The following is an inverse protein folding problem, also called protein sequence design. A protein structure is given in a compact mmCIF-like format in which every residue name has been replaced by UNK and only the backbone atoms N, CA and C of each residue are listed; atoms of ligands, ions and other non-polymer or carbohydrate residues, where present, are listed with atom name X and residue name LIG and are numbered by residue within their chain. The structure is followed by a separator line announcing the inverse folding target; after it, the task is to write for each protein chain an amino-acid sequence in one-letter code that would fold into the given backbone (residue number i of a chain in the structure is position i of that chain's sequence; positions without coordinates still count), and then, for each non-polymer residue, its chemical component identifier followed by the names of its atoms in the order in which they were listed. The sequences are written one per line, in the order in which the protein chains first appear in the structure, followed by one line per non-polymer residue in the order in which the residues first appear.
data_IF_850469438699
#
_entry.id   IF_850469438699
#
_cell.length_a   1.000
_cell.length_b   1.000
_cell.length_c   1.000
_cell.angle_alpha   90.00
_cell.angle_beta   90.00
_cell.angle_gamma   90.00
#
_symmetry.space_group_name_H-M   'P 1'
#
loop_
_entity.id
_entity.type
_entity.pdbx_description
1 polymer ?
#
# COMPACT_ATOMS: atom_id res chain seq x y z
N UNK A 1 -0.71 19.32 -1.65
CA UNK A 1 -1.78 19.06 -1.39
C UNK A 1 -2.52 19.19 -2.54
N UNK A 2 -3.31 18.21 -3.35
CA UNK A 2 -3.97 18.61 -4.66
C UNK A 2 -5.48 18.64 -4.78
N UNK A 3 -6.02 19.92 -4.89
CA UNK A 3 -7.86 20.05 -4.72
C UNK A 3 -8.30 19.76 -5.92
N UNK A 4 -9.19 18.68 -6.06
CA UNK A 4 -9.77 18.54 -6.98
C UNK A 4 -11.29 19.58 -7.09
N UNK A 5 -11.76 19.99 -8.19
CA UNK A 5 -12.66 21.15 -8.69
C UNK A 5 -13.84 20.55 -8.04
N UNK A 6 -14.13 19.11 -7.84
CA UNK A 6 -15.65 18.49 -8.29
C UNK A 6 -15.11 17.13 -7.05
N UNK A 7 -16.06 17.08 -6.22
CA UNK A 7 -15.83 15.51 -5.45
C UNK A 7 -16.32 14.51 -6.59
N UNK A 8 -15.38 13.51 -6.46
CA UNK A 8 -15.30 12.19 -6.90
C UNK A 8 -17.12 11.62 -6.92
N UNK A 9 -17.62 12.35 -5.78
CA UNK A 9 -19.54 11.48 -5.49
C UNK A 9 -19.76 12.62 -6.82
N UNK A 10 -19.92 13.52 -7.04
CA UNK A 10 -20.53 14.37 -8.31
C UNK A 10 -20.47 13.85 -9.57
N UNK A 11 -18.48 13.28 -9.88
CA UNK A 11 -18.18 13.05 -10.94
C UNK A 11 -18.54 11.39 -11.07
N UNK A 12 -18.67 10.65 -10.29
CA UNK A 12 -19.38 9.00 -10.53
C UNK A 12 -20.39 8.72 -9.74
N UNK A 13 -20.68 9.40 -9.32
CA UNK A 13 -22.06 8.87 -8.19
C UNK A 13 -21.64 7.75 -6.60
N UNK A 14 -20.33 8.19 -6.69
CA UNK A 14 -19.61 7.56 -5.62
C UNK A 14 -18.11 7.96 -5.52
N UNK A 15 -17.91 7.75 -3.96
CA UNK A 15 -16.27 8.19 -3.64
C UNK A 15 -15.72 7.11 -4.31
N UNK A 16 -14.65 7.65 -4.75
CA UNK A 16 -14.00 6.96 -5.98
C UNK A 16 -11.79 7.59 -5.51
N UNK A 17 -11.75 6.67 -4.85
CA UNK A 17 -10.23 6.86 -4.03
C UNK A 17 -9.06 7.02 -5.22
N UNK A 18 -8.99 6.02 -6.13
CA UNK A 18 -8.28 5.90 -7.66
C UNK A 18 -8.39 7.05 -8.03
N UNK A 19 -9.18 8.12 -8.63
CA UNK A 19 -9.52 8.84 -9.07
C UNK A 19 -8.91 10.07 -8.44
N UNK A 20 -8.45 9.96 -7.07
CA UNK A 20 -7.53 10.99 -6.62
C UNK A 20 -6.22 10.82 -6.90
N UNK A 21 -6.24 9.20 -6.68
CA UNK A 21 -4.35 8.55 -6.49
C UNK A 21 -3.77 8.57 -8.07
N UNK A 22 -4.84 8.69 -9.03
CA UNK A 22 -4.66 8.73 -10.20
C UNK A 22 -3.97 10.67 -10.82
N UNK A 23 -4.82 11.31 -10.47
CA UNK A 23 -4.63 12.40 -10.35
C UNK A 23 -3.07 13.35 -9.46
N UNK A 24 -2.59 12.31 -8.56
CA UNK A 24 -1.54 12.99 -8.09
C UNK A 24 -0.45 11.82 -9.09
N UNK A 25 -1.06 10.75 -9.56
CA UNK A 25 0.60 10.01 -10.72
C UNK A 25 0.50 10.54 -11.59
N UNK A 26 -0.46 11.41 -11.94
CA UNK A 26 -0.40 12.49 -13.45
C UNK A 26 0.71 13.45 -13.20
N UNK A 27 0.63 14.42 -11.80
CA UNK A 27 0.72 15.45 -12.13
C UNK A 27 2.87 14.73 -11.08
N UNK A 28 2.42 13.62 -10.73
CA UNK A 28 4.11 13.32 -10.37
C UNK A 28 5.02 13.57 -11.47
N UNK A 29 6.17 13.74 -11.31
CA UNK A 29 7.75 13.82 -12.24
C UNK A 29 8.82 12.80 -11.97
N UNK A 30 8.52 12.59 -10.65
CA UNK A 30 9.44 11.71 -10.09
C UNK A 30 9.13 10.00 -10.91
N UNK A 31 10.80 9.52 -10.66
CA UNK A 31 10.84 7.88 -11.17
C UNK A 31 10.39 7.13 -10.09
N UNK A 32 9.91 6.93 -8.84
CA UNK A 32 9.20 6.70 -8.39
C UNK A 32 7.82 6.92 -7.48
N UNK A 33 6.71 6.43 -7.48
CA UNK A 33 5.41 6.44 -6.79
C UNK A 33 5.51 6.19 -5.38
N UNK A 34 5.04 6.83 -4.61
CA UNK A 34 5.21 6.33 -3.27
C UNK A 34 3.77 6.94 -2.91
N UNK A 35 2.63 5.93 -2.45
CA UNK A 35 1.57 6.03 -1.86
C UNK A 35 0.98 6.17 -0.38
N UNK A 36 0.61 7.32 0.00
CA UNK A 36 0.15 7.53 1.69
C UNK A 36 -0.92 8.09 1.41
N UNK A 37 -1.91 7.50 2.11
CA UNK A 37 -3.25 7.92 2.43
C UNK A 37 -2.75 9.17 3.97
N UNK A 38 -3.82 9.86 4.11
CA UNK A 38 -3.83 11.08 4.57
C UNK A 38 -3.67 11.03 6.13
N UNK A 39 -4.01 10.07 6.87
CA UNK A 39 -4.45 9.70 7.96
C UNK A 39 -3.44 8.45 8.68
N UNK A 40 -2.20 8.23 7.79
CA UNK A 40 -0.73 7.32 7.61
C UNK A 40 0.21 8.30 7.91
N UNK A 41 1.47 7.88 8.75
CA UNK A 41 2.40 8.37 9.09
C UNK A 41 3.94 7.61 8.60
N UNK A 42 4.55 8.34 7.55
CA UNK A 42 5.87 7.64 7.22
C UNK A 42 6.83 7.56 8.08
N UNK A 43 7.59 6.73 8.62
CA UNK A 43 8.92 6.72 8.88
C UNK A 43 9.90 7.09 7.87
N UNK A 44 10.82 8.13 8.66
CA UNK A 44 11.98 8.67 7.39
C UNK A 44 12.88 7.76 6.60
N UNK A 45 12.65 6.72 7.03
CA UNK A 45 13.78 5.91 6.46
C UNK A 45 13.09 4.76 5.56
N UNK A 46 11.93 4.68 5.17
CA UNK A 46 10.79 4.20 3.92
C UNK A 46 11.48 4.18 2.75
N UNK A 47 11.68 5.11 2.23
CA UNK A 47 11.95 5.36 0.89
C UNK A 47 13.44 4.50 0.82
N UNK A 48 14.42 5.00 1.62
CA UNK A 48 15.34 4.45 1.33
C UNK A 48 15.78 3.21 1.34
N UNK A 49 15.10 2.55 2.17
CA UNK A 49 15.04 1.32 2.40
C UNK A 49 14.25 0.04 1.05
N UNK A 50 13.12 0.70 0.95
CA UNK A 50 12.45 0.46 -0.44
C UNK A 50 13.17 0.31 -1.62
N UNK A 51 13.40 1.62 -2.26
CA UNK A 51 13.87 1.85 -3.17
C UNK A 51 15.59 1.08 -3.21
N UNK A 52 16.45 0.70 -2.00
CA UNK A 52 17.47 -0.49 -2.51
C UNK A 52 17.08 -1.29 -2.81
N UNK A 53 16.11 -2.05 -1.74
CA UNK A 53 15.42 -2.95 -2.29
C UNK A 53 15.10 -3.45 -3.36
N UNK A 54 13.99 -2.27 -4.12
CA UNK A 54 14.00 -2.61 -5.57
C UNK A 54 14.80 -2.54 -6.54
N UNK A 55 16.16 -2.25 -6.23
CA UNK A 55 17.44 -2.16 -6.81
C UNK A 55 17.71 -3.50 -6.81
N UNK A 56 18.16 -3.81 -5.71
CA UNK A 56 18.45 -5.36 -5.24
C UNK A 56 17.71 -6.33 -5.50
N UNK A 57 16.47 -6.80 -5.97
CA UNK A 57 15.69 -7.69 -6.36
C UNK A 57 15.58 -7.06 -7.43
N UNK A 58 15.52 -6.61 -8.46
CA UNK A 58 14.87 -5.81 -9.97
C UNK A 58 13.77 -6.42 -9.85
N UNK A 59 12.73 -5.74 -8.60
CA UNK A 59 11.12 -5.77 -8.36
C UNK A 59 11.55 -4.09 -8.64
N UNK A 60 10.08 -3.92 -9.49
CA UNK A 60 9.38 -2.23 -10.01
C UNK A 60 8.72 -2.17 -9.19
N UNK A 61 8.00 -2.75 -7.67
CA UNK A 61 7.30 -2.39 -7.31
C UNK A 61 7.81 -2.98 -5.43
N UNK A 62 7.72 -2.46 -4.48
CA UNK A 62 7.43 -2.95 -2.74
C UNK A 62 6.62 -2.48 -2.34
N UNK A 63 6.68 -3.27 -1.08
CA UNK A 63 5.82 -2.81 0.16
C UNK A 63 6.71 -3.03 1.63
N UNK A 64 5.86 -2.48 2.72
CA UNK A 64 6.58 -2.80 3.96
C UNK A 64 5.67 -3.72 4.60
N UNK A 65 5.91 -3.76 5.81
CA UNK A 65 5.16 -3.90 7.16
C UNK A 65 4.88 -2.48 7.84
N UNK A 66 4.02 -2.11 8.91
CA UNK A 66 3.73 -1.15 9.27
C UNK A 66 2.91 -1.39 10.91
N UNK A 67 2.82 -0.18 11.69
CA UNK A 67 2.40 -0.27 12.86
C UNK A 67 0.89 -0.16 12.78
N UNK A 68 0.07 -1.04 13.40
CA UNK A 68 -1.45 -0.97 13.23
C UNK A 68 -2.02 -0.17 14.97
N UNK A 69 -2.93 0.35 14.88
CA UNK A 69 -3.19 1.61 15.83
C UNK A 69 -4.67 2.63 15.40
N UNK A 70 -5.15 3.21 15.97
CA UNK A 70 -6.62 3.36 16.47
C UNK A 70 -6.23 5.27 16.69
N UNK A 71 -6.20 6.15 15.78
CA UNK A 71 -6.01 7.33 16.22
C UNK A 71 -4.95 8.25 15.84
N UNK A 72 -4.44 9.07 16.60
CA UNK A 72 -2.97 9.89 16.31
C UNK A 72 -1.64 9.04 16.40
N UNK A 73 -0.81 8.87 15.80
CA UNK A 73 0.70 7.72 16.12
C UNK A 73 1.22 8.47 17.48
N UNK A 74 1.36 8.29 18.73
CA UNK A 74 2.44 8.14 19.41
C UNK A 74 3.53 8.01 19.68
N UNK A 75 4.70 8.33 19.38
CA UNK A 75 6.13 7.63 19.22
C UNK A 75 6.40 6.88 20.77
N UNK A 76 5.55 7.28 21.86
CA UNK A 76 6.10 6.49 22.95
C UNK A 76 4.80 4.99 23.13
N UNK A 77 3.45 5.09 22.31
CA UNK A 77 2.72 4.65 22.13
C UNK A 77 3.12 2.76 21.86
N UNK A 78 2.40 1.56 22.16
CA UNK A 78 2.91 0.38 21.50
C UNK A 78 1.51 -0.11 20.83
N UNK A 79 2.17 -0.67 19.77
CA UNK A 79 1.30 -0.26 18.34
C UNK A 79 1.60 -2.34 18.23
N UNK A 80 0.92 -2.89 17.54
CA UNK A 80 1.14 -3.92 17.03
C UNK A 80 1.70 -4.19 15.59
N UNK A 81 2.51 -4.63 14.78
CA UNK A 81 2.59 -4.78 13.57
C UNK A 81 1.54 -5.45 13.16
N UNK A 82 1.18 -4.83 11.44
CA UNK A 82 -0.16 -4.59 10.88
C UNK A 82 -0.03 -6.46 10.07
N UNK A 83 0.74 -6.91 9.68
CA UNK A 83 0.78 -8.32 9.00
C UNK A 83 1.35 -9.75 9.82
N UNK A 84 2.45 -9.08 10.52
CA UNK A 84 3.39 -10.02 11.14
C UNK A 84 3.28 -10.60 12.47
N UNK A 85 1.65 -9.51 13.25
CA UNK A 85 1.32 -9.74 14.36
C UNK A 85 -0.40 -9.67 14.71
N UNK A 86 -0.53 -8.62 13.93
CA UNK A 86 -2.36 -8.36 14.61
C UNK A 86 -3.18 -8.98 13.01
N UNK A 87 -2.45 -9.25 11.79
CA UNK A 87 -3.47 -9.97 10.63
C UNK A 87 -2.79 -11.33 10.72
N UNK A 88 -1.56 -11.90 11.62
CA UNK A 88 -0.98 -12.82 10.88
C UNK A 88 -1.97 -14.17 11.22
N UNK A 89 -2.35 -14.89 12.22
CA UNK A 89 -3.12 -15.71 12.30
C UNK A 89 -4.56 -15.55 11.39
N UNK A 90 -4.80 -14.28 10.94
CA UNK A 90 -6.44 -14.80 9.76
C UNK A 90 -5.29 -14.79 8.12
N UNK A 91 -3.88 -14.13 7.92
CA UNK A 91 -3.35 -14.99 6.89
C UNK A 91 -3.34 -16.01 6.77
N UNK A 92 -2.22 -16.57 7.98
CA UNK A 92 -1.77 -18.26 8.12
C UNK A 92 -3.31 -19.08 7.79
N UNK A 93 -4.35 -18.54 8.36
CA UNK A 93 -6.02 -19.46 7.67
C UNK A 93 -6.26 -19.41 6.38
N UNK A 94 -5.74 -17.94 5.63
CA UNK A 94 -5.93 -17.90 4.13
C UNK A 94 -4.85 -19.01 3.32
N UNK A 95 -3.96 -18.79 3.31
CA UNK A 95 -3.29 -19.58 3.00
C UNK A 95 -2.86 -20.78 3.28
N UNK A 96 -3.72 -21.80 4.35
CA UNK A 96 -3.76 -22.82 4.66
C UNK A 96 -3.51 -24.16 4.05
N UNK A 97 -3.75 -23.93 2.49
CA UNK A 97 -3.70 -24.79 1.69
C UNK A 97 -2.91 -24.93 0.81
N UNK A 98 -1.29 -24.08 1.62
CA UNK A 98 -0.28 -23.47 0.95
C UNK A 98 1.30 -23.63 1.84
N UNK A 99 2.01 -24.06 1.09
CA UNK A 99 3.37 -23.55 2.13
C UNK A 99 3.52 -22.20 2.21
N UNK A 100 3.20 -21.41 1.47
CA UNK A 100 3.87 -19.85 1.76
C UNK A 100 3.91 -19.40 2.74
N UNK A 101 3.02 -19.36 3.56
CA UNK A 101 3.99 -18.56 5.05
C UNK A 101 4.43 -19.91 6.17
N UNK A 102 4.70 -21.00 5.65
CA UNK A 102 5.24 -21.94 6.64
C UNK A 102 6.73 -21.10 7.64
N UNK A 103 6.99 -20.33 6.56
CA UNK A 103 8.56 -19.69 7.27
C UNK A 103 8.53 -18.10 7.71
N UNK A 104 6.74 -17.85 7.92
CA UNK A 104 6.46 -16.19 7.72
C UNK A 104 6.02 -15.77 6.36
N UNK A 105 6.12 -14.58 6.27
CA UNK A 105 6.05 -14.22 4.85
C UNK A 105 7.45 -13.93 3.58
N UNK A 106 7.13 -14.24 2.75
CA UNK A 106 8.39 -14.27 2.13
C UNK A 106 8.55 -13.41 1.33
N UNK A 107 10.37 -12.54 1.19
CA UNK A 107 10.83 -11.53 0.91
C UNK A 107 10.20 -11.32 -0.76
N UNK A 108 9.65 -11.85 -1.26
CA UNK A 108 9.17 -11.84 -2.79
C UNK A 108 8.10 -11.82 -2.83
N UNK A 109 6.58 -11.86 -3.11
CA UNK A 109 5.15 -11.53 -3.92
C UNK A 109 5.08 -11.78 -4.99
N UNK A 110 4.85 -12.78 -5.42
CA UNK A 110 4.55 -12.82 -6.72
C UNK A 110 2.91 -12.93 -6.72
N UNK A 111 2.34 -13.07 -8.15
CA UNK A 111 1.12 -13.40 -8.74
C UNK A 111 0.01 -14.30 -7.95
N UNK A 112 1.06 -15.40 -7.25
CA UNK A 112 -0.12 -16.40 -6.73
C UNK A 112 0.21 -16.62 -5.70
N UNK A 113 1.22 -16.03 -4.83
CA UNK A 113 0.90 -15.11 -3.31
C UNK A 113 -0.27 -14.18 -3.31
N UNK A 114 -0.16 -13.33 -4.06
CA UNK A 114 -1.30 -12.21 -3.60
C UNK A 114 -2.91 -12.34 -4.15
N UNK A 115 -2.80 -13.19 -5.18
CA UNK A 115 -3.96 -13.93 -5.42
C UNK A 115 -4.63 -14.27 -4.51
N UNK A 116 -4.37 -15.24 -3.32
CA UNK A 116 -4.74 -15.85 -1.96
C UNK A 116 -5.44 -14.49 -1.27
N UNK A 117 -4.68 -13.20 -1.18
CA UNK A 117 -5.56 -12.60 -0.30
C UNK A 117 -4.67 -11.62 -0.33
N UNK A 118 -5.34 -10.33 -0.62
CA UNK A 118 -4.74 -8.67 -0.27
C UNK A 118 -3.87 -8.39 0.70
N UNK A 119 -2.28 -8.71 0.90
CA UNK A 119 -1.93 -8.06 2.27
C UNK A 119 -1.05 -6.90 2.38
N UNK A 120 -1.03 -6.47 0.76
CA UNK A 120 -0.38 -4.68 0.66
C UNK A 120 -0.89 -3.50 1.27
N UNK A 121 -0.60 -3.50 2.32
CA UNK A 121 -1.11 -1.76 2.55
C UNK A 121 -0.96 -0.52 1.62
N UNK A 122 -1.93 0.06 0.89
CA UNK A 122 -1.83 1.18 0.27
C UNK A 122 -0.71 2.35 0.45
N UNK A 123 -0.49 2.36 1.72
CA UNK A 123 0.56 3.55 2.23
C UNK A 123 1.95 3.04 2.57
N UNK A 124 1.91 1.52 2.53
CA UNK A 124 3.36 0.96 2.17
C UNK A 124 3.87 1.11 0.89
N UNK A 125 3.24 0.86 -0.26
CA UNK A 125 3.71 0.57 -1.62
C UNK A 125 4.35 1.64 -2.13
N UNK A 126 5.63 1.48 -2.59
CA UNK A 126 6.26 2.48 -3.82
C UNK A 126 6.39 1.32 -4.83
N UNK A 127 6.45 2.10 -5.78
CA UNK A 127 6.93 1.49 -7.26
C UNK A 127 7.05 2.37 -8.43
N UNK A 128 8.04 2.11 -9.36
CA UNK A 128 8.07 2.92 -10.64
C UNK A 128 6.98 2.86 -11.43
N UNK A 129 6.79 4.48 -11.76
CA UNK A 129 5.82 4.95 -12.64
C UNK A 129 5.95 4.64 -13.72
N UNK A 130 6.88 3.95 -14.62
CA UNK A 130 6.35 3.45 -15.98
C UNK A 130 6.32 2.25 -15.90
N UNK A 131 5.88 1.90 -14.73
CA UNK A 131 4.94 0.37 -13.96
C UNK A 131 3.52 0.74 -14.16
N UNK A 132 3.00 1.99 -13.44
CA UNK A 132 1.70 2.51 -13.64
C UNK A 132 1.11 2.75 -15.31
N UNK A 133 2.58 3.51 -15.83
CA UNK A 133 2.06 4.05 -17.06
C UNK A 133 2.01 2.42 -18.15
N UNK A 134 2.43 1.25 -18.03
CA UNK A 134 2.54 0.02 -18.71
C UNK A 134 0.60 -0.21 -18.46
N UNK A 135 0.68 -0.25 -17.27
CA UNK A 135 -1.05 -1.27 -16.46
C UNK A 135 -2.00 -0.52 -16.62
N UNK A 136 -1.35 0.82 -17.07
CA UNK A 136 -2.92 1.97 -17.31
C UNK A 136 -3.61 2.38 -15.70
N UNK A 137 -2.49 2.78 -14.72
CA UNK A 137 -3.13 3.21 -13.53
C UNK A 137 -4.29 2.24 -12.71
N UNK A 138 -4.93 2.98 -11.80
CA UNK A 138 -5.94 2.60 -10.71
C UNK A 138 -7.06 2.68 -11.58
N UNK A 139 -7.92 1.35 -11.49
CA UNK A 139 -8.95 1.48 -12.05
C UNK A 139 -10.15 2.16 -11.14
N UNK A 140 -11.21 3.09 -11.87
CA UNK A 140 -12.31 3.77 -11.02
C UNK A 140 -12.99 2.48 -10.60
N UNK A 141 -13.13 2.05 -9.67
CA UNK A 141 -13.60 1.11 -9.29
C UNK A 141 -14.34 1.65 -8.07
N UNK A 142 -15.64 0.86 -6.80
CA UNK A 142 -15.96 1.41 -5.90
C UNK A 142 -15.43 0.86 -4.82
N UNK A 143 -14.37 -0.36 -4.70
CA UNK A 143 -13.43 -0.86 -3.57
C UNK A 143 -12.83 -1.67 -4.50
N UNK A 144 -11.33 -1.93 -3.78
CA UNK A 144 -9.86 -2.98 -4.36
C UNK A 144 -9.73 -2.19 -5.18
N UNK A 145 -9.58 -0.92 -5.84
CA UNK A 145 -9.10 -0.39 -6.87
C UNK A 145 -7.50 -0.61 -6.62
N UNK A 146 -6.91 -0.91 -5.46
CA UNK A 146 -5.43 -0.99 -5.08
C UNK A 146 -5.08 -2.30 -5.44
N UNK A 147 -5.85 -3.38 -5.00
CA UNK A 147 -6.10 -4.70 -5.60
C UNK A 147 -5.84 -5.15 -6.25
N UNK A 148 -6.84 -4.37 -7.25
CA UNK A 148 -6.91 -4.71 -9.00
C UNK A 148 -5.21 -4.54 -9.62
N UNK A 149 -4.74 -2.89 -9.34
CA UNK A 149 -3.34 -2.44 -9.47
C UNK A 149 -2.25 -3.56 -9.07
N UNK A 150 -2.63 -3.61 -8.06
CA UNK A 150 -1.00 -4.54 -7.73
C UNK A 150 -1.14 -5.95 -8.15
N UNK A 151 -2.56 -6.55 -8.49
CA UNK A 151 -2.51 -7.50 -9.51
C UNK A 151 -2.08 -7.46 -11.26
N UNK A 152 -2.67 -6.10 -11.35
CA UNK A 152 -1.97 -6.32 -12.90
C UNK A 152 -0.86 -5.70 -13.02
N UNK A 153 0.18 -5.10 -11.46
CA UNK A 153 1.00 -4.99 -11.85
C UNK A 153 2.42 -6.05 -11.62
N UNK A 154 1.81 -7.27 -10.84
CA UNK A 154 2.27 -8.52 -10.58
C UNK A 154 2.49 -9.31 -12.56
N UNK A 155 1.99 -8.87 -12.60
CA UNK A 155 2.08 -9.37 -14.72
C UNK A 155 3.79 -8.89 -15.30
N UNK A 156 3.97 -8.15 -14.31
CA UNK A 156 5.17 -7.28 -15.09
C UNK A 156 6.62 -7.07 -13.89
N UNK A 157 5.96 -7.74 -13.29
CA UNK A 157 7.33 -7.81 -12.04
C UNK A 157 6.13 -8.38 -10.53
N UNK A 158 7.75 -8.94 -10.17
CA UNK A 158 7.41 -8.99 -8.82
C UNK A 158 7.37 -7.62 -7.40
N UNK A 159 6.84 -8.13 -6.19
CA UNK A 159 6.76 -7.20 -5.09
C UNK A 159 7.40 -7.67 -4.05
N UNK A 160 8.98 -6.51 -3.95
CA UNK A 160 10.14 -7.35 -2.65
C UNK A 160 9.37 -6.42 -2.01
N UNK A 161 8.65 -7.47 -0.23
CA UNK A 161 8.70 -6.86 0.57
C UNK A 161 9.70 -7.13 2.06
N UNK A 162 9.71 -5.57 2.36
CA UNK A 162 10.24 -5.71 3.69
C UNK A 162 9.29 -6.11 5.11
N UNK A 163 10.41 -6.49 5.52
CA UNK A 163 9.68 -7.07 7.13
C UNK A 163 9.90 -5.42 8.12
N UNK A 164 10.51 -4.80 7.50
CA UNK A 164 10.74 -3.39 8.43
C UNK A 164 9.38 -2.71 8.62
N UNK A 165 9.73 -2.27 9.61
CA UNK A 165 8.58 -1.65 10.00
C UNK A 165 8.40 -0.11 9.80
N UNK A 166 8.13 0.98 8.56
CA UNK A 166 7.88 1.92 7.73
C UNK A 166 7.02 2.57 7.51
N UNK A 167 5.86 2.58 8.19
CA UNK A 167 5.06 3.17 8.61
C UNK A 167 3.91 2.97 9.59
N UNK A 168 3.20 4.05 10.27
CA UNK A 168 1.96 3.61 10.83
C UNK A 168 0.68 3.82 10.09
N UNK A 169 0.01 3.09 10.57
CA UNK A 169 -1.60 2.93 9.83
C UNK A 169 -2.78 3.24 10.91
N UNK A 170 -3.41 4.59 10.67
CA UNK A 170 -4.66 4.81 11.19
C UNK A 170 -5.95 3.98 10.61
N UNK A 171 -6.46 2.71 11.84
CA UNK A 171 -7.02 2.51 11.09
C UNK A 171 -8.74 2.87 11.40
N UNK A 172 -8.79 4.24 11.66
CA UNK A 172 -10.21 4.60 11.92
C UNK A 172 -10.28 5.18 10.32
N UNK A 173 -10.16 5.20 9.65
CA UNK A 173 -10.38 5.53 7.78
C UNK A 173 -11.81 6.37 7.87
N UNK A 174 -12.08 7.26 7.69
CA UNK A 174 -13.13 8.02 7.55
C UNK A 174 -14.27 8.62 8.79
N UNK A 175 -13.55 8.93 9.47
CA UNK A 175 -14.17 9.47 10.54
C UNK A 175 -13.67 11.00 10.83
N UNK A 176 -13.49 11.48 10.17
CA UNK A 176 -13.04 13.01 9.72
C UNK A 176 -12.29 13.35 11.06
N UNK A 177 -11.28 13.19 11.12
CA UNK A 177 -10.88 13.77 13.10
C UNK A 177 -9.97 14.97 11.89
N UNK A 178 -10.90 16.30 12.44
CA UNK A 178 -9.23 17.24 11.89
C UNK A 178 -8.42 17.35 12.91
N UNK A 179 -7.39 16.79 13.15
CA UNK A 179 -6.58 17.14 13.83
C UNK A 179 -5.92 18.52 13.32
N UNK A 180 -6.37 19.85 14.08
CA UNK A 180 -5.85 20.69 14.36
C UNK A 180 -3.98 20.22 14.43
N UNK A 181 -3.66 21.14 13.38
CA UNK A 181 -1.85 21.26 13.18
C UNK A 181 -1.49 22.71 14.12
#
# INVERSE_FOLDING_TARGET
MIHLEKSTKELFGYTCVAHVRNTGIEKSSGKYIAFCDDDDIWFPYKLELQINAMKRSGCKMSCTDGLWGEGEYDKNGRYSIYNAVFFFNILKDKYKNTNLLDNGFPDIWDLEFLKIHNCVICSSVVMEKDLLDIIGNMKHLKSGEDYDCWLSALNHTNIVYLKDICFYYDSRHGYGCNYEH
#
